data_IF_116545677220
#
_entry.id   IF_116545677220
#
_cell.length_a   1.000
_cell.length_b   1.000
_cell.length_c   1.000
_cell.angle_alpha   90.00
_cell.angle_beta   90.00
_cell.angle_gamma   90.00
#
_symmetry.space_group_name_H-M   'P 1'
#
loop_
_entity.id
_entity.type
_entity.pdbx_description
1 polymer ?
#
# COMPACT_ATOMS: atom_id res chain seq x y z
N UNK A 1 9.84 11.18 18.42
CA UNK A 1 9.22 10.54 18.98
C UNK A 1 8.25 9.78 18.03
N UNK A 2 8.44 8.39 18.46
CA UNK A 2 7.74 7.38 17.28
C UNK A 2 6.96 7.00 18.16
N UNK A 3 5.61 6.34 17.35
CA UNK A 3 4.86 6.20 18.33
C UNK A 3 4.54 4.48 18.03
N UNK A 4 3.85 3.19 17.85
CA UNK A 4 3.65 2.26 17.57
C UNK A 4 2.10 2.89 17.39
N UNK A 5 1.43 2.24 15.73
CA UNK A 5 0.34 2.21 15.24
C UNK A 5 0.09 0.41 14.88
N UNK A 6 -1.20 0.48 14.76
CA UNK A 6 -1.66 -0.96 15.03
C UNK A 6 -1.17 -1.48 13.74
N UNK A 7 -1.16 -2.71 13.66
CA UNK A 7 -0.61 -3.16 12.44
C UNK A 7 -1.43 -2.68 11.78
N UNK A 8 -0.81 -2.99 10.21
CA UNK A 8 -1.88 -2.48 8.75
C UNK A 8 -1.45 -1.40 8.16
N UNK A 9 -0.96 -0.17 9.03
CA UNK A 9 -0.40 0.78 8.02
C UNK A 9 -0.06 1.22 9.07
N UNK A 10 0.97 2.20 8.74
CA UNK A 10 1.40 3.22 9.04
C UNK A 10 1.71 4.78 8.05
N UNK A 11 1.40 6.01 8.42
CA UNK A 11 1.86 7.15 7.83
C UNK A 11 2.88 7.46 7.71
N UNK A 12 3.60 7.32 6.85
CA UNK A 12 4.96 7.82 6.38
C UNK A 12 5.48 9.35 6.07
N UNK A 13 4.14 10.11 5.33
CA UNK A 13 4.48 11.36 4.76
C UNK A 13 2.97 12.05 4.68
N UNK A 14 3.15 13.20 5.04
CA UNK A 14 1.56 13.46 4.54
C UNK A 14 2.10 14.80 3.91
N UNK A 15 1.38 15.73 3.16
CA UNK A 15 1.66 16.88 2.50
C UNK A 15 0.90 18.13 3.55
N UNK A 16 1.76 19.17 3.35
CA UNK A 16 1.09 20.18 4.66
C UNK A 16 -0.19 20.30 4.60
N UNK A 17 -0.65 20.62 3.72
CA UNK A 17 -2.63 20.25 3.96
C UNK A 17 -3.11 19.39 4.87
N UNK A 18 -2.38 18.06 4.88
CA UNK A 18 -2.87 17.25 5.49
C UNK A 18 -4.06 16.41 4.73
N UNK A 19 -4.25 16.76 3.45
CA UNK A 19 -5.07 16.03 2.65
C UNK A 19 -4.58 14.38 1.87
N UNK A 20 -3.36 14.81 1.66
CA UNK A 20 -2.58 13.34 1.37
C UNK A 20 -1.84 12.36 1.92
N UNK A 21 -1.69 11.65 2.33
CA UNK A 21 -0.77 10.87 2.94
C UNK A 21 -0.29 9.52 1.91
N UNK A 22 1.16 9.50 2.32
CA UNK A 22 1.68 7.74 2.28
C UNK A 22 1.88 6.44 3.25
N UNK A 23 0.87 5.70 2.81
CA UNK A 23 1.14 4.93 3.50
C UNK A 23 1.74 3.51 3.76
N UNK A 24 2.66 2.75 4.57
CA UNK A 24 3.42 1.76 4.22
C UNK A 24 2.09 0.77 4.81
N UNK A 25 1.73 -0.07 4.04
CA UNK A 25 0.77 -1.02 3.89
C UNK A 25 1.02 -2.59 4.33
N UNK A 26 0.73 -3.28 5.25
CA UNK A 26 1.13 -4.85 5.04
C UNK A 26 -0.67 -5.67 3.96
N UNK A 27 -0.07 -6.09 3.25
CA UNK A 27 -1.20 -6.26 2.37
C UNK A 27 -0.77 -7.95 2.62
N UNK A 28 -2.55 -8.54 2.51
CA UNK A 28 -2.93 -9.62 3.00
C UNK A 28 -1.85 -10.69 1.65
N UNK A 29 -1.73 -11.81 2.19
CA UNK A 29 -0.74 -12.86 1.26
C UNK A 29 -1.53 -13.67 0.41
N UNK A 30 -2.74 -12.96 0.11
CA UNK A 30 -3.86 -13.78 -0.96
C UNK A 30 -3.51 -12.69 -2.43
N UNK A 31 -2.51 -11.57 -2.17
CA UNK A 31 -2.64 -10.66 -2.92
C UNK A 31 -1.04 -10.97 -3.68
N UNK A 32 -0.27 -12.15 -3.27
CA UNK A 32 0.87 -12.28 -3.68
C UNK A 32 0.14 -13.14 -5.37
N UNK A 33 1.24 -12.44 -6.04
CA UNK A 33 1.11 -12.93 -7.66
C UNK A 33 0.52 -11.86 -8.65
N UNK A 34 -0.05 -10.57 -8.37
CA UNK A 34 -1.03 -9.79 -8.79
C UNK A 34 0.27 -8.82 -9.02
N UNK A 35 -0.15 -7.76 -9.88
CA UNK A 35 0.85 -6.87 -9.79
C UNK A 35 0.23 -5.86 -9.55
N UNK A 36 1.53 -5.35 -9.14
CA UNK A 36 1.36 -3.77 -8.32
C UNK A 36 0.40 -3.06 -9.11
N UNK A 37 0.55 -2.61 -10.19
CA UNK A 37 -0.57 -2.02 -11.16
C UNK A 37 -2.34 -2.53 -10.67
N UNK A 38 -1.99 -3.84 -10.53
CA UNK A 38 -3.83 -4.15 -10.25
C UNK A 38 -3.51 -3.61 -8.97
N UNK A 39 -3.13 -4.14 -7.34
CA UNK A 39 -3.29 -3.64 -6.55
C UNK A 39 -3.84 -2.10 -6.49
N UNK A 40 -2.80 -0.97 -7.52
CA UNK A 40 -2.95 0.35 -7.34
C UNK A 40 -4.26 0.65 -8.22
N UNK A 41 -4.79 0.24 -8.98
CA UNK A 41 -6.19 -0.01 -9.73
C UNK A 41 -7.34 -0.40 -8.53
N UNK A 42 -7.12 -1.49 -7.80
CA UNK A 42 -8.39 -1.78 -6.94
C UNK A 42 -8.50 -1.09 -5.71
N UNK A 43 -6.96 -0.25 -5.27
CA UNK A 43 -7.09 0.91 -4.06
C UNK A 43 -7.95 2.14 -4.76
N UNK A 44 -7.60 2.11 -6.58
CA UNK A 44 -7.70 3.50 -6.93
C UNK A 44 -7.22 4.83 -6.16
N UNK A 45 -5.44 4.20 -5.98
CA UNK A 45 -4.57 5.12 -5.61
C UNK A 45 -3.21 4.52 -6.11
N UNK A 46 -2.28 5.90 -6.16
CA UNK A 46 -0.96 4.99 -6.79
C UNK A 46 0.09 4.53 -5.91
N UNK A 47 0.88 3.57 -5.95
CA UNK A 47 1.78 3.12 -4.87
C UNK A 47 2.71 3.69 -5.38
N UNK A 48 3.82 4.58 -5.42
CA UNK A 48 4.69 5.37 -5.92
C UNK A 48 5.83 3.93 -5.65
N UNK A 49 6.18 2.98 -4.71
CA UNK A 49 7.08 2.32 -4.80
C UNK A 49 6.27 1.42 -3.71
N UNK A 50 7.48 0.03 -3.50
CA UNK A 50 7.47 -0.79 -2.99
C UNK A 50 8.48 -1.15 -2.52
N UNK A 51 8.73 -1.78 -0.78
CA UNK A 51 10.01 -2.23 -0.01
C UNK A 51 9.94 -3.64 -0.36
N UNK A 52 10.92 -3.91 -0.97
CA UNK A 52 11.27 -5.75 -1.15
C UNK A 52 12.49 -5.90 -0.55
N UNK A 53 12.39 -6.57 0.66
CA UNK A 53 13.69 -7.10 1.36
C UNK A 53 14.49 -5.68 1.72
N UNK A 54 13.94 -4.81 1.94
CA UNK A 54 14.90 -3.52 2.74
C UNK A 54 15.04 -2.56 1.27
N UNK A 55 14.80 -2.86 0.16
CA UNK A 55 15.37 -2.19 -0.84
C UNK A 55 13.98 -1.65 -2.03
N UNK A 56 13.93 -0.44 -2.18
CA UNK A 56 12.62 0.76 -2.73
C UNK A 56 12.83 -0.09 -4.41
N UNK A 57 11.38 -0.47 -4.66
CA UNK A 57 11.56 -0.43 -5.79
C UNK A 57 10.50 0.40 -6.23
N UNK A 58 10.63 0.84 -7.80
CA UNK A 58 9.58 1.33 -8.47
C UNK A 58 9.07 1.04 -9.40
N UNK A 59 7.69 0.66 -9.43
CA UNK A 59 6.76 -0.74 -10.21
C UNK A 59 6.35 0.13 -11.26
N UNK A 60 6.67 -1.39 -12.22
CA UNK A 60 6.15 -0.43 -13.38
C UNK A 60 5.27 -1.49 -13.90
N UNK A 61 4.62 -1.94 -15.12
CA UNK A 61 3.38 -2.32 -15.58
C UNK A 61 3.64 -3.98 -15.73
N UNK A 62 4.57 -5.00 -14.94
CA UNK A 62 5.28 -5.94 -14.52
C UNK A 62 5.36 -6.60 -13.39
N UNK A 63 5.54 -5.40 -12.57
CA UNK A 63 6.16 -5.70 -11.51
C UNK A 63 5.25 -6.71 -10.85
N UNK A 64 5.43 -7.90 -9.68
CA UNK A 64 4.32 -8.68 -8.93
C UNK A 64 4.73 -8.44 -7.87
N UNK A 65 3.47 -8.07 -6.78
CA UNK A 65 3.51 -8.12 -5.45
C UNK A 65 3.97 -10.00 -5.39
N UNK A 66 5.13 -9.64 -4.68
CA UNK A 66 5.70 -11.05 -3.48
C UNK A 66 5.69 -11.01 -2.43
N UNK A 67 5.82 -12.39 -1.58
CA UNK A 67 5.60 -12.67 -0.73
C UNK A 67 6.70 -11.49 0.28
N UNK A 68 5.93 -10.94 1.45
CA UNK A 68 7.16 -10.31 2.00
C UNK A 68 7.35 -8.64 1.54
N UNK A 69 7.07 -8.62 0.77
CA UNK A 69 6.80 -6.79 -0.21
C UNK A 69 6.03 -6.00 0.50
N UNK A 70 6.22 -4.55 1.04
CA UNK A 70 5.67 -3.74 1.71
C UNK A 70 4.86 -2.59 0.85
N UNK A 71 3.83 -2.50 0.25
CA UNK A 71 3.81 -1.04 -0.21
C UNK A 71 3.25 -0.22 0.18
N UNK A 72 3.64 0.76 -0.78
CA UNK A 72 3.51 2.85 -0.30
C UNK A 72 2.68 2.82 -0.96
N UNK A 73 1.45 3.42 -0.19
CA UNK A 73 0.30 3.93 -1.12
C UNK A 73 0.49 5.32 -0.75
N UNK A 74 0.10 6.42 -1.66
CA UNK A 74 -0.61 7.56 -1.78
C UNK A 74 -2.00 7.49 -1.73
N UNK A 75 -2.79 8.25 -0.86
CA UNK A 75 -3.91 8.35 -0.64
C UNK A 75 -4.30 9.13 0.19
N UNK A 76 -5.48 9.87 -0.46
CA UNK A 76 -6.25 10.58 0.65
C UNK A 76 -6.71 10.60 2.04
N UNK A 77 -6.09 11.41 2.86
CA UNK A 77 -6.65 10.96 4.37
C UNK A 77 -7.85 10.64 4.65
N UNK A 78 -8.95 10.75 4.23
CA UNK A 78 -10.15 10.19 4.37
C UNK A 78 -10.37 9.04 3.76
N UNK A 79 -9.84 8.16 3.00
CA UNK A 79 -9.51 7.20 2.21
C UNK A 79 -8.94 6.13 2.63
N UNK A 80 -7.68 6.97 4.02
CA UNK A 80 -7.11 5.68 4.78
C UNK A 80 -7.51 4.22 4.95
N UNK A 81 -8.92 4.74 5.71
CA UNK A 81 -9.44 3.11 6.21
C UNK A 81 -9.50 2.02 5.08
N UNK A 82 -10.52 2.91 4.29
CA UNK A 82 -10.59 2.15 3.29
C UNK A 82 -9.76 1.43 2.46
N UNK A 83 -8.37 1.52 2.35
CA UNK A 83 -7.35 1.13 1.91
C UNK A 83 -6.66 0.55 2.48
N UNK A 84 -6.66 0.50 3.99
CA UNK A 84 -6.24 -0.51 4.46
C UNK A 84 -6.62 -1.79 4.68
N UNK A 85 -8.49 -1.17 4.35
CA UNK A 85 -9.88 -2.43 5.07
C UNK A 85 -9.39 -3.56 3.56
N UNK A 86 -9.25 -2.71 2.41
CA UNK A 86 -8.95 -3.30 1.01
C UNK A 86 -7.68 -4.68 1.44
N UNK A 87 -6.75 -4.02 1.72
CA UNK A 87 -5.31 -5.02 1.69
C UNK A 87 -4.89 -5.76 2.87
N UNK A 88 -6.02 -5.95 3.92
CA UNK A 88 -6.20 -6.54 4.80
C UNK A 88 -7.12 -7.77 4.71
N UNK A 89 -7.63 -7.62 3.79
CA UNK A 89 -8.66 -9.05 3.14
C UNK A 89 -7.93 -9.46 2.41
N UNK A 90 -8.21 -10.79 1.06
CA UNK A 90 -8.03 -10.79 -0.18
C UNK A 90 -8.65 -10.39 -0.83
N UNK A 91 -7.74 -10.19 -2.24
CA UNK A 91 -8.46 -9.59 -3.21
C UNK A 91 -10.02 -10.07 -3.57
N UNK A 92 -10.36 -9.17 -3.84
CA UNK A 92 -12.35 -9.05 -4.33
C UNK A 92 -12.45 -10.38 -5.85
N UNK A 93 -13.02 -11.05 -5.97
CA UNK A 93 -13.17 -11.93 -6.83
C UNK A 93 -13.81 -11.13 -7.99
N UNK A 94 -13.11 -10.90 -8.88
CA UNK A 94 -13.63 -11.00 -10.44
C UNK A 94 -14.08 -11.57 -10.98
#
# INVERSE_FOLDING_TARGET
MRRLLPEGSEPVWRDPSGTVRLLQIYVHPAWVGKRIKDLSAAAQAPIPFVSRTGRGIVPDSQTVFQDGDLIFVACETERTDAVESLFAAPPPRS
#
